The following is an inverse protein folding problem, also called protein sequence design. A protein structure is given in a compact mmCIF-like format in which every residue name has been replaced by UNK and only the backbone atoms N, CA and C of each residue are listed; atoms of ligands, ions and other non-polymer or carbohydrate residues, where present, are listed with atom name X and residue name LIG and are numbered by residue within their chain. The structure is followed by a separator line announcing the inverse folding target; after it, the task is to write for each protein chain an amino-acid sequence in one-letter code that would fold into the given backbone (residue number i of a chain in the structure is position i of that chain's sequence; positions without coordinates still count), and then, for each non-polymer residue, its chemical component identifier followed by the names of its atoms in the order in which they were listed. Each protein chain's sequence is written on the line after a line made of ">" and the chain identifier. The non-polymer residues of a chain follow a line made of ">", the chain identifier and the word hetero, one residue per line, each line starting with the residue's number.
data_IF_236691284331
#
_entry.id   IF_236691284331
#
_cell.length_a   1.000
_cell.length_b   1.000
_cell.length_c   1.000
_cell.angle_alpha   90.00
_cell.angle_beta   90.00
_cell.angle_gamma   90.00
#
_symmetry.space_group_name_H-M   'P 1'
#
loop_
_entity.id
_entity.type
_entity.pdbx_description
1 polymer ?
#
# COMPACT_ATOMS: atom_id res chain seq x y z
N UNK A 1 25.91 -16.01 3.36
CA UNK A 1 25.13 -15.20 4.54
C UNK A 1 23.97 -15.95 4.45
N UNK A 2 23.70 -16.64 5.60
CA UNK A 2 22.48 -17.71 6.08
C UNK A 2 21.32 -16.42 5.83
N UNK A 3 20.32 -16.59 5.26
CA UNK A 3 19.09 -15.53 5.40
C UNK A 3 18.06 -15.97 6.29
N UNK A 4 18.73 -16.16 7.55
CA UNK A 4 17.59 -16.71 8.33
C UNK A 4 16.28 -16.21 8.84
N UNK A 5 16.02 -15.41 8.63
CA UNK A 5 14.45 -14.58 8.47
C UNK A 5 13.72 -13.94 7.58
N UNK A 6 14.36 -12.85 6.52
CA UNK A 6 13.96 -12.60 5.71
C UNK A 6 12.89 -13.40 4.30
N UNK A 7 11.79 -13.03 4.10
CA UNK A 7 11.02 -12.86 3.25
C UNK A 7 12.02 -13.59 1.25
N UNK A 8 11.70 -14.58 0.58
CA UNK A 8 12.27 -14.58 -0.38
C UNK A 8 12.15 -12.94 -1.51
N UNK A 9 13.48 -12.99 -1.82
CA UNK A 9 13.86 -12.27 -2.98
C UNK A 9 14.18 -12.73 -4.33
N UNK A 10 14.74 -13.92 -4.32
CA UNK A 10 15.06 -15.26 -5.45
C UNK A 10 14.59 -16.09 -5.27
N UNK A 11 14.90 -16.90 -6.30
CA UNK A 11 14.86 -18.20 -6.84
C UNK A 11 15.79 -19.22 -5.30
N UNK A 12 16.60 -18.89 -5.21
CA UNK A 12 17.33 -19.54 -4.37
C UNK A 12 16.75 -19.58 -3.03
N UNK A 13 16.24 -18.33 -2.38
CA UNK A 13 15.61 -18.49 -1.17
C UNK A 13 14.59 -19.53 -1.29
N UNK A 14 13.72 -19.35 -2.22
CA UNK A 14 12.24 -20.24 -2.05
C UNK A 14 12.92 -21.73 -2.54
N UNK A 15 13.68 -22.02 -2.59
CA UNK A 15 14.79 -24.03 -3.12
C UNK A 15 15.08 -24.01 -1.63
N UNK A 16 15.51 -22.60 -1.03
CA UNK A 16 15.42 -23.17 0.14
C UNK A 16 14.37 -23.34 1.15
N UNK A 17 13.31 -22.84 0.89
CA UNK A 17 12.73 -23.24 1.58
C UNK A 17 11.58 -24.19 0.95
N UNK A 18 12.12 -25.01 0.15
CA UNK A 18 11.43 -26.31 -0.52
C UNK A 18 9.82 -25.31 -1.45
N UNK A 19 10.10 -24.52 -1.91
CA UNK A 19 8.79 -23.28 -2.27
C UNK A 19 8.88 -23.32 -3.89
N UNK A 20 8.13 -24.09 -4.88
CA UNK A 20 8.29 -24.30 -6.11
C UNK A 20 7.40 -22.87 -6.80
N UNK A 21 6.38 -22.70 -5.89
CA UNK A 21 5.56 -21.07 -6.40
C UNK A 21 5.40 -19.95 -4.88
N UNK A 22 4.76 -19.09 -5.44
CA UNK A 22 4.71 -18.36 -4.10
C UNK A 22 3.20 -18.03 -4.67
N UNK A 23 2.78 -17.58 -2.89
CA UNK A 23 1.12 -17.09 -3.04
C UNK A 23 0.67 -16.19 -3.93
N UNK A 24 1.43 -14.67 -3.09
CA UNK A 24 1.98 -13.60 -3.66
C UNK A 24 3.49 -13.08 -3.67
N UNK A 25 3.31 -12.03 -4.03
CA UNK A 25 4.50 -11.21 -4.66
C UNK A 25 3.91 -10.14 -4.85
N UNK A 26 4.99 -9.78 -3.74
CA UNK A 26 4.66 -8.19 -3.44
C UNK A 26 5.85 -6.96 -4.20
N UNK A 27 4.92 -6.14 -4.90
CA UNK A 27 6.27 -5.63 -5.35
C UNK A 27 6.16 -3.65 -5.04
N UNK A 28 7.65 -3.37 -4.56
CA UNK A 28 7.86 -2.40 -3.92
C UNK A 28 8.58 -1.27 -4.81
N UNK A 29 7.95 -0.22 -4.65
CA UNK A 29 9.08 1.17 -4.65
C UNK A 29 10.00 1.46 -3.98
N UNK A 30 10.56 0.79 -3.27
CA UNK A 30 11.23 1.23 -1.80
C UNK A 30 12.30 -0.72 -1.32
N UNK A 31 13.33 -0.13 -1.32
CA UNK A 31 14.28 -1.48 -0.49
C UNK A 31 13.28 -2.43 0.20
N UNK A 32 14.14 -3.34 0.18
CA UNK A 32 13.35 -4.23 1.08
C UNK A 32 13.84 -4.25 2.72
N UNK A 33 13.23 -3.32 3.50
CA UNK A 33 13.17 -3.06 4.68
C UNK A 33 12.00 -3.75 5.83
N UNK A 34 12.52 -5.11 6.44
CA UNK A 34 11.71 -5.69 7.18
C UNK A 34 11.60 -5.28 8.58
N UNK A 35 10.76 -3.81 8.90
CA UNK A 35 10.48 -3.33 10.17
C UNK A 35 9.13 -3.05 9.90
N UNK A 36 8.22 -2.91 11.41
CA UNK A 36 7.49 -2.59 11.40
C UNK A 36 6.66 -0.85 11.30
N UNK A 37 7.32 0.01 10.83
CA UNK A 37 7.12 0.98 10.60
C UNK A 37 7.20 1.48 9.03
N UNK A 38 7.45 0.24 8.37
CA UNK A 38 7.44 0.09 6.65
C UNK A 38 6.09 -0.65 6.48
N UNK A 39 5.45 -0.22 5.59
CA UNK A 39 3.71 -0.79 5.21
C UNK A 39 3.92 -2.08 4.42
N UNK A 40 5.16 -2.01 3.54
CA UNK A 40 5.34 -3.05 3.23
C UNK A 40 5.55 -4.50 4.01
N UNK A 41 6.63 -4.04 5.07
CA UNK A 41 6.70 -5.41 5.65
C UNK A 41 5.48 -5.78 6.79
N UNK A 42 4.93 -5.10 6.97
CA UNK A 42 3.40 -5.17 7.81
C UNK A 42 2.54 -5.95 7.05
N UNK A 43 2.25 -5.73 5.60
CA UNK A 43 1.54 -6.89 4.69
C UNK A 43 2.09 -7.98 4.24
N UNK A 44 3.35 -7.98 4.02
CA UNK A 44 3.86 -9.32 3.62
C UNK A 44 4.20 -9.99 4.99
N UNK A 45 4.49 -9.69 6.46
CA UNK A 45 4.36 -10.94 7.81
C UNK A 45 3.22 -10.53 7.80
N UNK A 46 2.17 -10.06 7.87
CA UNK A 46 0.84 -10.15 8.21
C UNK A 46 -0.14 -11.47 7.12
N UNK A 47 0.55 -11.26 5.60
CA UNK A 47 0.29 -12.61 4.76
C UNK A 47 0.88 -13.64 5.31
N UNK A 48 2.42 -13.72 5.25
CA UNK A 48 3.24 -15.10 5.74
C UNK A 48 2.69 -16.03 7.25
N UNK A 49 2.17 -14.36 8.11
CA UNK A 49 1.12 -15.61 9.27
C UNK A 49 0.09 -15.83 9.42
N UNK A 50 -0.34 -15.52 8.15
CA UNK A 50 -1.85 -15.95 7.41
C UNK A 50 -1.81 -17.56 6.61
N UNK A 51 -0.24 -18.16 6.40
CA UNK A 51 0.16 -19.21 6.08
C UNK A 51 0.33 -19.06 4.66
N UNK A 52 0.53 -17.91 3.97
CA UNK A 52 0.70 -17.39 2.82
C UNK A 52 1.93 -17.80 2.33
N UNK A 53 2.88 -18.02 1.34
CA UNK A 53 3.87 -18.03 0.62
C UNK A 53 3.97 -16.54 0.13
N UNK A 54 5.00 -15.74 0.75
CA UNK A 54 5.08 -14.95 0.42
C UNK A 54 6.70 -14.19 -0.39
N UNK A 55 6.56 -13.33 -1.46
CA UNK A 55 8.18 -12.91 -2.22
C UNK A 55 7.88 -11.34 -2.23
N UNK A 56 9.23 -10.97 -2.05
CA UNK A 56 9.09 -9.97 -2.33
C UNK A 56 10.44 -8.62 -3.82
N UNK A 57 9.62 -8.10 -4.55
CA UNK A 57 10.60 -7.72 -5.38
C UNK A 57 10.54 -6.21 -5.20
N UNK A 58 12.07 -5.94 -4.73
CA UNK A 58 12.07 -4.04 -4.28
C UNK A 58 12.81 -3.60 -5.42
N UNK A 59 12.30 -1.87 -5.80
CA UNK A 59 12.85 -1.54 -6.18
C UNK A 59 13.30 -1.92 -8.20
N UNK A 60 11.94 -3.03 -8.46
CA UNK A 60 12.59 -3.33 -9.95
C UNK A 60 13.16 -2.04 -10.84
N UNK A 61 13.99 -2.71 -12.12
CA UNK A 61 13.96 -1.45 -13.06
C UNK A 61 12.55 -1.76 -14.54
N UNK A 62 12.24 -0.92 -14.32
CA UNK A 62 10.86 -0.70 -14.92
C UNK A 62 10.88 -0.50 -16.12
N UNK A 63 12.28 -0.54 -16.93
CA UNK A 63 12.46 -0.09 -18.09
C UNK A 63 12.22 -1.02 -18.91
N UNK A 64 12.20 -2.39 -18.44
CA UNK A 64 11.33 -3.49 -19.07
C UNK A 64 11.22 -4.61 -17.99
N UNK A 65 11.11 -5.92 -18.31
CA UNK A 65 9.53 -7.21 -17.64
C UNK A 65 10.81 -7.80 -16.69
N UNK A 66 12.18 -8.30 -16.85
CA UNK A 66 13.00 -9.09 -16.48
C UNK A 66 12.60 -8.97 -15.31
N UNK A 67 13.16 -8.09 -14.32
CA UNK A 67 13.22 -7.83 -12.38
C UNK A 67 11.03 -8.18 -12.18
N UNK A 68 10.31 -8.21 -12.98
CA UNK A 68 9.11 -8.32 -12.73
C UNK A 68 8.89 -9.80 -12.99
N UNK A 69 9.59 -10.72 -13.67
CA UNK A 69 9.77 -11.92 -14.06
C UNK A 69 10.64 -12.62 -12.55
N UNK A 70 11.70 -12.20 -11.97
CA UNK A 70 12.51 -12.78 -11.34
C UNK A 70 11.98 -14.27 -10.24
N UNK A 71 10.91 -13.81 -9.68
CA UNK A 71 10.18 -14.65 -8.86
C UNK A 71 8.93 -15.66 -9.70
N UNK A 72 9.10 -15.56 -10.84
CA UNK A 72 7.99 -16.26 -11.65
C UNK A 72 6.50 -15.67 -11.45
N UNK A 73 5.66 -16.63 -11.36
CA UNK A 73 4.00 -16.44 -11.45
C UNK A 73 3.68 -16.77 -9.80
N UNK A 74 3.16 -15.53 -9.04
CA UNK A 74 2.23 -16.24 -7.75
C UNK A 74 0.93 -16.80 -8.49
N UNK A 75 0.25 -17.47 -7.61
CA UNK A 75 -0.55 -18.36 -7.70
C UNK A 75 -1.60 -17.37 -7.30
N UNK A 76 -1.73 -16.55 -6.55
CA UNK A 76 -3.44 -15.32 -6.03
C UNK A 76 -2.58 -14.48 -6.80
N UNK A 77 -1.51 -13.36 -6.17
CA UNK A 77 -1.76 -12.20 -7.11
C UNK A 77 -0.82 -11.68 -6.88
N UNK A 78 -0.43 -10.56 -8.31
CA UNK A 78 0.51 -9.39 -7.45
C UNK A 78 0.17 -8.21 -6.52
N UNK A 79 0.76 -7.72 -5.41
CA UNK A 79 0.35 -6.94 -4.58
C UNK A 79 1.51 -5.83 -4.88
N UNK A 80 1.17 -4.44 -5.11
CA UNK A 80 2.28 -3.48 -5.66
C UNK A 80 2.07 -1.84 -4.59
N UNK A 81 2.97 -1.31 -4.34
CA UNK A 81 2.89 -0.19 -3.82
C UNK A 81 4.20 0.86 -3.82
N UNK A 82 3.85 2.29 -3.94
CA UNK A 82 5.05 3.10 -4.00
C UNK A 82 6.12 2.90 -2.92
N UNK A 83 5.86 2.42 -2.06
CA UNK A 83 6.82 2.34 -0.78
C UNK A 83 6.05 3.24 0.67
N UNK A 84 7.05 3.78 1.63
CA UNK A 84 6.38 4.16 2.62
C UNK A 84 5.98 5.75 1.87
N UNK A 85 6.55 6.29 0.84
CA UNK A 85 6.06 7.33 0.23
C UNK A 85 5.51 7.80 -1.03
N UNK A 86 4.56 8.31 -1.64
CA UNK A 86 5.03 8.66 -2.62
C UNK A 86 5.33 8.94 -3.70
N UNK A 87 5.60 8.57 -4.75
CA UNK A 87 6.86 8.33 -5.84
C UNK A 87 6.66 9.66 -6.30
N UNK A 88 6.22 10.78 -6.45
CA UNK A 88 6.55 11.76 -6.91
C UNK A 88 6.73 12.91 -5.87
N UNK A 89 6.35 12.78 -4.70
CA UNK A 89 7.10 13.13 -3.45
C UNK A 89 8.46 12.90 -3.02
N UNK A 90 8.64 11.53 -3.31
CA UNK A 90 10.22 10.91 -3.24
C UNK A 90 10.81 11.20 -4.23
N UNK A 91 10.74 11.49 -5.72
CA UNK A 91 10.96 12.15 -6.63
C UNK A 91 11.39 13.92 -6.69
N UNK A 92 10.94 14.30 -6.32
CA UNK A 92 10.65 16.02 -6.42
C UNK A 92 9.96 16.85 -4.70
N UNK A 93 10.70 18.04 -5.17
CA UNK A 93 10.61 18.77 -3.83
C UNK A 93 9.67 19.61 -4.34
N UNK A 94 8.45 19.84 -3.03
CA UNK A 94 7.70 20.71 -3.48
C UNK A 94 7.86 21.85 -4.18
N UNK A 95 8.54 22.78 -4.72
CA UNK A 95 9.28 23.48 -5.90
C UNK A 95 9.63 22.79 -7.09
N UNK A 96 9.29 21.59 -7.30
CA UNK A 96 8.99 20.40 -8.20
C UNK A 96 10.48 20.62 -8.96
N UNK A 97 11.87 20.55 -7.99
CA UNK A 97 13.12 20.57 -8.11
C UNK A 97 13.54 18.67 -8.22
N UNK A 98 14.09 18.24 -8.70
CA UNK A 98 14.39 16.86 -8.80
C UNK A 98 15.13 16.51 -7.26
N UNK A 99 15.13 15.83 -6.36
CA UNK A 99 16.08 15.17 -5.19
C UNK A 99 17.08 14.13 -5.61
N UNK A 100 18.69 14.36 -5.24
CA UNK A 100 19.58 14.13 -5.47
C UNK A 100 19.52 12.59 -4.46
N UNK A 101 18.99 13.04 -3.62
CA UNK A 101 18.67 11.39 -2.35
C UNK A 101 17.59 10.80 -2.59
N UNK A 102 17.41 9.45 -2.25
CA UNK A 102 16.30 9.18 -1.91
C UNK A 102 16.50 7.83 -0.52
N UNK A 103 16.13 8.56 0.53
CA UNK A 103 15.88 7.65 1.67
C UNK A 103 15.57 6.13 1.92
N UNK A 104 14.72 5.84 0.48
CA UNK A 104 14.35 4.38 0.89
C UNK A 104 15.35 3.93 -0.37
N UNK A 105 15.96 3.63 -0.44
CA UNK A 105 17.09 3.07 -1.59
C UNK A 105 18.43 3.06 -1.29
N UNK A 106 18.98 1.73 -1.53
CA UNK A 106 20.51 1.73 -1.17
C UNK A 106 21.43 2.90 -1.84
N UNK A 107 21.97 2.62 -0.84
CA UNK A 107 22.80 4.14 -0.26
C UNK A 107 22.65 5.17 -0.46
N UNK A 108 21.11 5.40 -0.69
CA UNK A 108 20.33 6.85 -0.61
C UNK A 108 20.69 7.17 -1.95
N UNK A 109 20.46 6.09 -3.21
CA UNK A 109 20.58 6.49 -4.63
C UNK A 109 19.08 7.29 -5.18
N UNK A 110 19.25 8.23 -5.54
CA UNK A 110 18.23 8.55 -6.63
C UNK A 110 18.16 7.55 -7.96
N UNK A 111 16.74 7.97 -8.18
CA UNK A 111 16.66 7.44 -9.63
C UNK A 111 16.41 6.26 -9.70
N UNK A 112 16.05 5.34 -8.90
CA UNK A 112 15.72 4.17 -8.52
C UNK A 112 14.21 3.36 -8.53
N UNK A 113 13.78 4.89 -8.44
CA UNK A 113 11.81 4.55 -8.57
C UNK A 113 11.62 5.61 -9.82
N UNK A 114 9.93 4.83 -10.70
CA UNK A 114 9.54 5.50 -11.50
C UNK A 114 8.72 6.71 -10.89
N UNK A 115 8.80 7.62 -11.50
CA UNK A 115 7.38 8.48 -11.74
C UNK A 115 6.00 7.65 -11.84
N UNK A 116 5.33 8.10 -10.55
CA UNK A 116 3.67 7.41 -10.76
C UNK A 116 4.21 5.79 -10.69
N UNK A 117 4.73 5.36 -9.66
CA UNK A 117 5.12 3.70 -9.66
C UNK A 117 4.69 2.54 -9.84
N UNK A 118 2.88 3.13 -8.84
CA UNK A 118 2.03 1.93 -8.68
C UNK A 118 1.55 2.08 -10.33
N UNK A 119 1.51 2.92 -11.01
CA UNK A 119 0.78 2.87 -12.45
C UNK A 119 1.89 2.14 -13.60
N UNK A 120 2.93 2.28 -13.34
CA UNK A 120 4.35 1.91 -14.20
C UNK A 120 4.63 0.31 -13.33
N UNK A 121 4.62 -0.05 -12.38
CA UNK A 121 4.55 -1.21 -11.76
C UNK A 121 3.69 -2.29 -12.50
N UNK A 122 2.40 -1.94 -12.29
CA UNK A 122 1.22 -2.76 -12.47
C UNK A 122 1.26 -2.82 -14.07
N UNK A 123 1.70 -1.85 -15.18
CA UNK A 123 1.52 -2.03 -16.17
C UNK A 123 2.78 -2.71 -16.57
N UNK A 124 3.69 -2.59 -16.20
CA UNK A 124 4.69 -3.66 -16.32
C UNK A 124 4.69 -5.71 -15.92
N UNK A 125 3.97 -5.48 -14.86
CA UNK A 125 3.08 -6.79 -14.29
C UNK A 125 1.89 -7.19 -15.18
N UNK A 126 0.99 -6.89 -16.05
CA UNK A 126 0.20 -6.66 -17.19
C UNK A 126 1.07 -6.85 -18.19
N UNK A 127 2.06 -6.32 -18.48
CA UNK A 127 3.04 -6.77 -19.76
C UNK A 127 3.75 -8.16 -19.54
N UNK A 128 4.49 -8.39 -18.32
CA UNK A 128 5.05 -9.95 -17.89
C UNK A 128 4.10 -10.76 -18.01
N UNK A 129 2.50 -10.64 -17.18
CA UNK A 129 2.00 -11.96 -16.90
C UNK A 129 0.48 -11.41 -17.73
N UNK A 130 -0.49 -12.22 -18.59
CA UNK A 130 -1.22 -12.06 -18.68
C UNK A 130 -2.31 -12.45 -17.96
N UNK A 131 -3.58 -12.09 -17.26
CA UNK A 131 -5.00 -12.49 -16.73
C UNK A 131 -4.09 -13.10 -15.36
N UNK A 132 -3.61 -12.57 -14.63
CA UNK A 132 -3.11 -13.02 -13.01
C UNK A 132 -4.11 -11.24 -12.64
N UNK A 133 -4.49 -11.32 -10.99
CA UNK A 133 -4.74 -10.28 -10.16
C UNK A 133 -3.46 -9.68 -9.69
N UNK A 134 -4.08 -8.58 -9.98
CA UNK A 134 -3.14 -7.15 -9.59
C UNK A 134 -3.60 -6.34 -8.77
N UNK A 135 -3.14 -6.05 -7.70
CA UNK A 135 -3.72 -5.74 -6.72
C UNK A 135 -2.97 -4.60 -5.98
N UNK A 136 -3.40 -2.90 -5.87
CA UNK A 136 -2.58 -2.00 -5.33
C UNK A 136 -3.00 -1.47 -4.16
N UNK A 137 -1.91 -0.71 -3.52
CA UNK A 137 -2.47 0.03 -2.43
C UNK A 137 -1.18 0.95 -1.91
N UNK A 138 -1.15 1.32 -0.72
CA UNK A 138 -0.21 2.28 0.11
C UNK A 138 -0.54 3.46 0.03
N UNK A 139 0.27 4.88 0.09
CA UNK A 139 -0.52 6.14 0.27
C UNK A 139 -0.60 6.92 -1.24
N UNK A 140 0.26 6.04 -2.13
CA UNK A 140 0.19 6.70 -3.24
C UNK A 140 -1.11 6.12 -4.22
N UNK A 141 -1.56 4.77 -4.02
CA UNK A 141 -3.13 4.60 -4.67
C UNK A 141 -4.16 5.45 -3.32
N UNK A 142 -3.59 4.87 -2.26
CA UNK A 142 -5.05 5.54 -1.17
C UNK A 142 -5.86 7.11 -1.47
N UNK A 143 -4.30 7.66 -2.13
CA UNK A 143 -4.72 9.17 -2.46
C UNK A 143 -5.36 9.49 -3.66
N UNK A 144 -4.69 8.57 -4.72
CA UNK A 144 -5.49 8.67 -5.68
C UNK A 144 -6.40 8.02 -6.53
N UNK A 145 -7.18 7.51 -5.74
CA UNK A 145 -8.23 6.85 -5.58
C UNK A 145 -9.57 7.42 -6.55
N UNK A 146 -9.92 8.42 -6.50
CA UNK A 146 -10.61 8.95 -7.20
C UNK A 146 -10.15 10.13 -8.01
N UNK A 147 -10.66 10.76 -9.12
CA UNK A 147 -10.43 11.74 -9.90
C UNK A 147 -9.50 12.87 -8.92
N UNK A 148 -8.36 13.35 -8.90
CA UNK A 148 -7.58 14.19 -8.19
C UNK A 148 -6.94 15.43 -9.23
N UNK A 149 -6.55 16.22 -8.31
CA UNK A 149 -5.63 17.11 -8.88
C UNK A 149 -4.08 16.77 -8.50
N UNK A 150 -3.61 17.05 -9.29
CA UNK A 150 -2.01 16.51 -9.78
C UNK A 150 -1.30 17.46 -9.97
N UNK A 151 -0.40 17.69 -8.77
CA UNK A 151 0.46 19.24 -8.53
C UNK A 151 1.36 19.32 -9.34
N UNK A 152 2.06 18.10 -10.22
CA UNK A 152 3.09 18.17 -10.66
C UNK A 152 2.84 17.97 -12.18
N UNK A 153 1.40 17.59 -13.01
CA UNK A 153 1.05 18.35 -14.18
C UNK A 153 0.00 19.35 -14.09
N UNK A 154 -0.14 19.50 -13.21
CA UNK A 154 -0.97 20.71 -13.07
C UNK A 154 -2.65 20.58 -13.75
N UNK A 155 -2.81 19.56 -13.29
CA UNK A 155 -4.36 19.36 -14.09
C UNK A 155 -5.28 17.63 -12.99
N UNK A 156 -6.63 18.09 -12.98
CA UNK A 156 -7.41 17.27 -12.64
C UNK A 156 -6.63 15.15 -13.47
N UNK A 157 -6.36 14.10 -12.83
CA UNK A 157 -5.98 13.10 -13.68
C UNK A 157 -7.46 12.42 -12.96
N UNK A 158 -7.74 11.48 -13.71
CA UNK A 158 -8.38 10.20 -13.24
C UNK A 158 -8.18 9.29 -12.52
N UNK A 159 -8.77 8.53 -11.93
CA UNK A 159 -8.60 7.68 -10.90
C UNK A 159 -7.31 6.51 -11.45
N UNK A 160 -6.27 6.54 -10.39
CA UNK A 160 -4.80 5.46 -10.64
C UNK A 160 -5.50 4.18 -10.59
N UNK A 161 -6.69 4.02 -10.47
CA UNK A 161 -7.56 2.18 -10.61
C UNK A 161 -7.82 2.23 -12.45
N UNK A 162 -7.76 3.46 -13.03
CA UNK A 162 -7.95 3.66 -14.34
C UNK A 162 -6.64 3.10 -15.31
N UNK A 163 -5.83 4.14 -14.59
CA UNK A 163 -4.40 4.13 -15.45
C UNK A 163 -3.53 3.26 -15.23
N UNK A 164 -3.95 2.27 -13.54
CA UNK A 164 -3.09 1.23 -13.16
C UNK A 164 -3.44 -0.10 -13.99
N UNK A 165 -4.82 -0.21 -14.68
CA UNK A 165 -5.39 -1.40 -14.91
C UNK A 165 -5.53 -2.52 -13.69
N UNK A 166 -5.24 -2.32 -12.18
CA UNK A 166 -5.31 -2.81 -11.32
C UNK A 166 -7.06 -3.64 -10.97
N UNK A 167 -7.02 -4.47 -10.57
CA UNK A 167 -8.33 -5.36 -10.43
C UNK A 167 -8.85 -4.55 -8.93
N UNK A 168 -8.08 -4.45 -7.79
CA UNK A 168 -8.78 -3.80 -6.64
C UNK A 168 -7.32 -2.74 -6.38
N UNK A 169 -7.78 -1.38 -5.31
CA UNK A 169 -6.88 -0.43 -4.52
C UNK A 169 -7.60 -0.75 -3.42
N UNK A 170 -6.42 -1.01 -2.86
CA UNK A 170 -6.68 -1.37 -1.18
C UNK A 170 -6.16 0.04 -0.64
N UNK A 171 -7.41 1.23 -0.04
CA UNK A 171 -7.00 2.40 0.36
C UNK A 171 -6.76 2.39 2.07
N UNK A 172 -6.25 3.58 2.60
CA UNK A 172 -5.87 3.43 3.95
C UNK A 172 -5.01 2.27 4.75
N UNK A 173 -5.06 1.93 5.55
CA UNK A 173 -4.78 1.11 6.30
C UNK A 173 -5.48 -0.42 5.67
N UNK A 174 -4.20 -1.25 5.25
CA UNK A 174 -4.28 -2.42 4.38
C UNK A 174 -4.14 -3.83 4.98
N UNK A 175 -4.36 -3.56 6.56
CA UNK A 175 -4.31 -5.03 7.30
C UNK A 175 -5.17 -6.38 7.12
N UNK A 176 -6.44 -5.23 7.19
CA UNK A 176 -8.04 -6.41 7.37
C UNK A 176 -7.86 -6.80 5.71
N UNK A 177 -7.93 -5.44 5.16
CA UNK A 177 -8.76 -5.91 3.73
C UNK A 177 -7.87 -7.46 2.78
N UNK A 178 -6.36 -7.11 3.01
CA UNK A 178 -5.30 -7.54 2.51
C UNK A 178 -5.98 -9.42 2.88
N UNK A 179 -5.99 -9.48 4.21
CA UNK A 179 -6.49 -10.85 4.63
C UNK A 179 -8.01 -11.36 4.06
N UNK A 180 -8.55 -10.68 3.96
CA UNK A 180 -9.97 -11.26 3.60
C UNK A 180 -9.66 -11.40 1.72
N UNK A 181 -9.21 -10.60 1.31
CA UNK A 181 -8.25 -10.92 -0.35
C UNK A 181 -8.10 -11.86 -0.57
N UNK A 182 -7.20 -12.28 0.74
CA UNK A 182 -6.38 -13.51 0.22
C UNK A 182 -6.91 -14.26 0.32
N UNK A 183 -7.93 -15.04 1.57
CA UNK A 183 -9.11 -15.75 1.33
C UNK A 183 -10.03 -16.01 0.48
N UNK A 184 -10.80 -14.98 0.24
CA UNK A 184 -11.04 -14.50 -0.79
C UNK A 184 -10.56 -15.56 -2.36
N UNK A 185 -9.21 -15.23 -2.57
CA UNK A 185 -8.71 -15.61 -3.71
C UNK A 185 -8.34 -17.41 -3.77
N UNK A 186 -7.72 -17.47 -2.26
CA UNK A 186 -7.33 -18.77 -1.95
C UNK A 186 -8.23 -19.62 -2.07
N UNK A 187 -9.68 -19.22 -1.84
CA UNK A 187 -10.93 -20.23 -2.13
C UNK A 187 -11.61 -20.59 -3.50
N UNK A 188 -10.97 -19.78 -4.22
CA UNK A 188 -10.90 -19.62 -5.96
C UNK A 188 -11.95 -18.98 -6.15
N UNK A 189 -11.96 -17.80 -5.42
CA UNK A 189 -13.01 -16.66 -6.34
C UNK A 189 -12.23 -15.68 -7.15
N UNK A 190 -12.82 -15.55 -8.23
CA UNK A 190 -12.44 -14.78 -9.30
C UNK A 190 -12.09 -13.53 -8.94
N UNK A 191 -11.24 -12.34 -8.77
CA UNK A 191 -10.50 -11.02 -8.78
C UNK A 191 -12.37 -9.99 -8.88
N UNK A 192 -12.11 -10.13 -9.99
CA UNK A 192 -13.88 -9.42 -10.28
C UNK A 192 -14.75 -9.70 -9.47
N UNK A 193 -15.29 -10.63 -8.76
CA UNK A 193 -16.43 -10.99 -7.90
C UNK A 193 -15.63 -10.51 -6.29
N UNK A 194 -15.12 -9.94 -6.34
CA UNK A 194 -14.64 -9.43 -5.02
C UNK A 194 -14.67 -7.86 -4.75
N UNK A 195 -16.15 -7.76 -4.83
CA UNK A 195 -16.71 -6.29 -4.76
C UNK A 195 -17.24 -5.75 -3.18
N UNK A 196 -17.15 -6.41 -2.30
CA UNK A 196 -17.85 -6.57 -1.09
C UNK A 196 -16.75 -5.95 0.11
N UNK A 197 -15.53 -6.04 -0.08
CA UNK A 197 -14.35 -6.05 0.95
C UNK A 197 -14.29 -4.16 1.62
N UNK A 198 -14.65 -4.04 2.88
CA UNK A 198 -13.99 -2.90 2.94
C UNK A 198 -12.93 -2.08 3.02
N UNK A 199 -12.87 -0.99 3.04
CA UNK A 199 -11.41 -0.25 2.47
C UNK A 199 -10.68 -0.98 1.17
N UNK A 200 -11.61 -1.26 0.21
CA UNK A 200 -11.04 -1.44 -0.93
C UNK A 200 -12.15 -0.49 -2.34
N UNK A 201 -11.21 -0.43 -3.45
CA UNK A 201 -11.70 0.12 -4.72
C UNK A 201 -11.67 -0.87 -5.77
N UNK A 202 -12.69 -0.58 -7.04
CA UNK A 202 -12.57 -1.32 -7.81
C UNK A 202 -13.06 -0.33 -9.18
N UNK A 203 -13.13 -0.79 -10.08
CA UNK A 203 -13.80 -0.59 -11.19
C UNK A 203 -14.99 -1.87 -12.05
N UNK A 204 -15.78 -1.00 -11.47
CA UNK A 204 -17.52 -1.53 -12.00
C UNK A 204 -18.04 -1.32 -13.34
N UNK A 205 -18.96 -2.17 -14.00
CA UNK A 205 -19.71 -1.81 -15.00
C UNK A 205 -21.39 -1.88 -14.34
N UNK A 206 -21.75 -0.30 -14.14
CA UNK A 206 -23.08 -0.30 -13.31
C UNK A 206 -23.90 0.25 -14.69
N UNK A 207 -25.04 -0.19 -14.64
CA UNK A 207 -26.01 0.19 -15.40
C UNK A 207 -26.88 1.25 -14.85
N UNK A 208 -27.56 2.44 -15.71
CA UNK A 208 -28.38 3.35 -14.96
C UNK A 208 -29.61 2.66 -13.84
N UNK A 209 -30.23 1.91 -14.58
CA UNK A 209 -30.53 1.00 -13.71
C UNK A 209 -30.04 0.49 -12.14
N UNK A 210 -28.93 -0.20 -12.23
CA UNK A 210 -28.61 0.32 -11.28
C UNK A 210 -28.10 1.08 -10.36
N UNK A 211 -28.08 2.33 -10.42
CA UNK A 211 -28.40 3.23 -10.30
C UNK A 211 -29.11 4.13 -9.23
N UNK A 212 -30.22 3.61 -9.57
CA UNK A 212 -31.88 4.13 -9.17
C UNK A 212 -31.78 2.39 -7.97
N UNK A 213 -31.62 1.40 -8.42
CA UNK A 213 -31.62 0.29 -7.45
C UNK A 213 -30.69 -0.14 -6.39
N UNK A 214 -29.52 1.28 -6.50
CA UNK A 214 -28.77 1.12 -5.72
C UNK A 214 -29.14 1.80 -4.31
N UNK A 215 -29.98 1.12 -2.95
CA UNK A 215 -30.25 1.58 -2.08
C UNK A 215 -29.23 2.91 -0.65
N UNK A 216 -30.41 3.07 0.24
CA UNK A 216 -29.74 4.27 0.55
C UNK A 216 -28.41 4.72 1.18
N UNK A 217 -27.42 3.64 0.79
CA UNK A 217 -25.92 3.31 1.43
C UNK A 217 -25.26 3.92 0.58
N UNK A 218 -25.16 4.37 -0.74
CA UNK A 218 -24.64 4.77 -1.98
C UNK A 218 -24.68 6.09 -2.16
N UNK A 219 -23.60 6.55 -2.54
CA UNK A 219 -23.22 8.33 -3.13
C UNK A 219 -22.70 8.21 -4.80
N UNK A 220 -23.62 8.72 -5.31
CA UNK A 220 -22.81 9.15 -6.19
C UNK A 220 -22.17 10.44 -6.38
N UNK A 221 -20.95 11.10 -6.94
CA UNK A 221 -20.29 12.25 -7.07
C UNK A 221 -19.74 12.38 -8.30
N UNK A 222 -19.50 13.80 -8.39
CA UNK A 222 -19.83 14.17 -10.09
C UNK A 222 -18.73 13.61 -10.86
N UNK A 223 -18.75 13.12 -11.76
CA UNK A 223 -18.00 12.07 -12.97
C UNK A 223 -16.75 13.06 -13.14
N UNK A 224 -15.47 12.15 -13.42
CA UNK A 224 -14.34 12.85 -14.24
C UNK A 224 -14.61 13.87 -15.00
N UNK A 225 -15.48 13.31 -16.30
CA UNK A 225 -15.35 14.54 -17.38
C UNK A 225 -16.09 15.86 -16.07
N UNK A 226 -16.64 15.81 -15.68
CA UNK A 226 -17.13 16.89 -14.87
C UNK A 226 -16.22 17.14 -14.25
N UNK A 227 -15.46 16.94 -13.11
CA UNK A 227 -14.73 17.75 -12.32
C UNK A 227 -13.30 17.89 -12.99
N UNK A 228 -12.83 17.70 -13.60
CA UNK A 228 -11.51 17.63 -14.95
C UNK A 228 -12.11 19.49 -15.30
N UNK A 229 -12.86 19.70 -15.53
CA UNK A 229 -13.01 21.08 -15.80
C UNK A 229 -14.06 22.00 -15.24
N UNK A 230 -14.88 21.64 -13.69
CA UNK A 230 -15.73 22.46 -12.96
C UNK A 230 -14.92 22.39 -11.87
N UNK A 231 -14.05 23.57 -10.95
CA UNK A 231 -13.31 23.41 -9.88
C UNK A 231 -14.32 23.48 -8.54
N UNK A 232 -15.70 23.74 -9.04
CA UNK A 232 -16.60 23.32 -7.83
C UNK A 232 -17.79 22.34 -7.73
N UNK A 233 -17.46 21.42 -9.03
CA UNK A 233 -17.76 20.11 -8.90
C UNK A 233 -16.63 19.16 -8.18
N UNK A 234 -15.46 19.76 -8.71
CA UNK A 234 -14.54 19.21 -7.72
C UNK A 234 -14.48 19.28 -6.36
N UNK A 235 -14.79 20.12 -6.39
CA UNK A 235 -14.61 20.56 -4.44
C UNK A 235 -15.97 19.87 -3.66
N UNK A 236 -16.82 19.79 -4.33
CA UNK A 236 -18.37 19.15 -4.20
C UNK A 236 -17.70 17.45 -3.83
N UNK A 237 -17.18 16.84 -5.25
CA UNK A 237 -16.57 15.46 -5.30
C UNK A 237 -15.61 15.61 -4.00
N UNK A 238 -14.51 16.35 -3.59
CA UNK A 238 -13.85 15.80 -2.58
C UNK A 238 -14.32 16.04 -1.18
N UNK A 239 -15.26 16.97 -1.02
CA UNK A 239 -15.83 16.98 0.10
C UNK A 239 -17.02 15.72 0.45
N UNK A 240 -17.50 15.19 -0.28
CA UNK A 240 -17.95 13.90 0.04
C UNK A 240 -16.82 12.93 0.25
N UNK A 241 -15.46 12.70 -0.48
CA UNK A 241 -14.72 11.85 -0.17
C UNK A 241 -13.80 11.94 1.27
N UNK A 242 -14.17 13.33 1.66
CA UNK A 242 -13.63 13.56 2.75
C UNK A 242 -15.11 13.18 4.35
N UNK A 243 -15.92 13.61 3.75
CA UNK A 243 -17.02 13.19 4.55
C UNK A 243 -17.40 11.68 4.92
N UNK A 244 -17.12 10.87 4.03
CA UNK A 244 -17.11 9.70 3.66
C UNK A 244 -16.22 8.45 4.26
N UNK A 245 -14.76 9.40 4.75
CA UNK A 245 -13.72 8.42 5.29
C UNK A 245 -13.84 8.54 6.69
N UNK A 246 -15.09 7.80 6.92
CA UNK A 246 -15.63 7.19 8.33
C UNK A 246 -15.80 5.95 8.65
N UNK A 247 -15.26 5.13 9.16
CA UNK A 247 -15.32 3.48 9.17
C UNK A 247 -16.86 3.02 9.67
N UNK A 248 -17.77 4.26 10.65
CA UNK A 248 -18.89 3.84 11.26
C UNK A 248 -19.76 3.96 10.27
N UNK A 249 -19.90 5.60 9.75
CA UNK A 249 -20.88 5.98 9.15
C UNK A 249 -20.68 5.90 7.69
N UNK A 250 -19.47 6.19 6.66
CA UNK A 250 -19.36 5.93 5.52
C UNK A 250 -19.54 5.07 4.68
N UNK A 251 -20.15 5.72 3.53
CA UNK A 251 -21.25 5.02 2.58
C UNK A 251 -20.10 4.85 1.73
N UNK A 252 -20.80 3.71 0.30
CA UNK A 252 -20.54 3.37 -0.73
C UNK A 252 -20.52 4.78 -1.95
N UNK A 253 -19.13 4.72 -2.71
CA UNK A 253 -19.01 6.03 -3.13
C UNK A 253 -18.96 5.27 -4.73
N UNK A 254 -19.68 6.40 -5.68
CA UNK A 254 -19.17 6.13 -7.34
C UNK A 254 -18.93 7.18 -7.47
N UNK A 255 -17.74 6.98 -8.84
CA UNK A 255 -17.36 8.33 -9.72
C UNK A 255 -17.34 7.57 -10.79
N UNK A 256 -18.35 8.26 -11.82
CA UNK A 256 -17.99 7.95 -13.33
C UNK A 256 -16.55 8.11 -13.96
N UNK A 257 -15.88 7.17 -14.69
CA UNK A 257 -14.72 7.21 -15.05
C UNK A 257 -14.75 6.79 -16.61
N UNK A 258 -15.49 7.72 -17.68
CA UNK A 258 -16.15 7.03 -19.31
C UNK A 258 -17.75 6.54 -19.19
N UNK A 259 -17.08 4.85 -19.26
CA UNK A 259 -17.95 3.75 -19.67
C UNK A 259 -18.14 3.24 -18.21
N UNK A 260 -17.33 3.38 -17.18
CA UNK A 260 -17.43 2.82 -15.58
C UNK A 260 -17.51 3.41 -14.66
N UNK A 261 -18.04 2.59 -13.56
CA UNK A 261 -17.41 3.77 -12.54
C UNK A 261 -16.64 3.10 -11.73
N UNK A 262 -15.55 3.99 -11.41
CA UNK A 262 -14.83 3.55 -9.95
C UNK A 262 -15.99 3.60 -8.68
N UNK A 263 -15.94 2.50 -7.96
CA UNK A 263 -16.95 1.84 -6.76
C UNK A 263 -15.68 1.96 -5.64
N UNK A 264 -16.01 2.80 -4.57
CA UNK A 264 -15.49 2.58 -3.65
C UNK A 264 -16.09 2.25 -1.99
N UNK A 265 -15.78 1.31 -1.60
CA UNK A 265 -16.57 0.35 -0.80
C UNK A 265 -16.26 1.32 0.86
N UNK A 266 -17.32 0.92 1.91
CA UNK A 266 -16.84 1.78 2.84
C UNK A 266 -15.27 1.74 3.71
N UNK A 267 -14.77 2.40 4.22
CA UNK A 267 -13.87 2.71 5.43
C UNK A 267 -13.76 1.14 5.79
N UNK A 268 -11.90 0.50 5.94
CA UNK A 268 -12.07 -0.20 6.86
C UNK A 268 -12.51 -0.29 8.07
N UNK A 269 -12.34 -1.25 9.49
CA UNK A 269 -12.99 -1.03 10.72
C UNK A 269 -11.00 -1.00 11.53
N UNK A 270 -11.09 0.27 12.30
CA UNK A 270 -9.81 -0.21 12.46
C UNK A 270 -9.15 -0.91 13.39
N UNK A 271 -7.74 -1.23 13.59
CA UNK A 271 -7.92 -2.48 14.17
C UNK A 271 -7.99 -1.97 15.55
N UNK A 272 -8.09 -3.31 16.65
CA UNK A 272 -9.09 -3.19 17.67
C UNK A 272 -7.47 -3.30 18.69
N UNK A 273 -6.91 -3.23 19.70
CA UNK A 273 -5.97 -3.34 20.27
C UNK A 273 -4.97 -4.89 20.33
N UNK A 274 -6.15 -5.67 20.18
CA UNK A 274 -5.46 -6.91 20.57
C UNK A 274 -4.84 -7.26 18.75
N UNK A 275 -5.22 -6.89 17.58
CA UNK A 275 -4.99 -6.89 16.65
C UNK A 275 -3.74 -5.69 16.41
N UNK A 276 -3.40 -4.92 16.48
CA UNK A 276 -2.79 -4.00 16.86
C UNK A 276 -1.42 -4.46 17.47
N UNK A 277 -1.20 -5.21 18.87
CA UNK A 277 -0.39 -6.17 19.05
C UNK A 277 0.01 -7.42 18.64
N UNK A 278 -0.91 -8.13 17.77
CA UNK A 278 -0.41 -8.92 16.97
C UNK A 278 0.66 -8.68 15.89
N UNK A 279 -0.15 -7.62 14.87
CA UNK A 279 0.75 -6.85 14.47
C UNK A 279 2.29 -6.23 14.48
N UNK A 280 2.15 -5.59 15.59
CA UNK A 280 3.65 -5.70 16.14
C UNK A 280 4.60 -6.55 16.47
N UNK A 281 3.77 -7.53 17.04
CA UNK A 281 4.50 -8.82 17.74
C UNK A 281 5.10 -10.04 16.38
N UNK A 282 4.63 -9.48 15.45
CA UNK A 282 5.31 -10.43 14.15
C UNK A 282 6.75 -10.34 14.15
N UNK A 283 7.49 -11.74 13.11
CA UNK A 283 8.79 -11.69 13.17
C UNK A 283 9.33 -10.87 12.77
N UNK A 284 9.47 -9.41 12.67
CA UNK A 284 10.69 -8.80 11.70
C UNK A 284 11.46 -8.87 12.26
N UNK A 285 12.80 -9.08 10.40
CA UNK A 285 14.13 -8.11 11.19
C UNK A 285 14.56 -6.86 11.79
N UNK A 286 13.63 -6.02 11.80
CA UNK A 286 13.99 -4.86 12.25
C UNK A 286 15.30 -4.11 11.69
N UNK A 287 15.13 -4.50 10.38
CA UNK A 287 16.54 -4.03 9.40
C UNK A 287 16.21 -4.20 8.09
N UNK A 288 17.16 -3.87 7.30
CA UNK A 288 17.26 -3.75 5.54
C UNK A 288 17.87 -5.14 5.31
N UNK A 289 17.24 -5.77 4.20
CA UNK A 289 18.07 -7.34 3.77
C UNK A 289 19.61 -6.39 3.68
N UNK A 290 20.24 -7.96 4.04
CA UNK A 290 21.62 -7.95 3.93
C UNK A 290 22.16 -7.61 2.48
N UNK A 291 21.68 -7.72 1.20
CA UNK A 291 22.07 -7.37 0.20
C UNK A 291 22.54 -5.87 -0.64
N UNK A 292 22.02 -4.91 0.53
CA UNK A 292 22.22 -3.79 0.40
C UNK A 292 23.53 -3.30 1.23
N UNK A 293 24.34 -4.04 2.06
CA UNK A 293 24.93 -3.57 2.76
C UNK A 293 26.53 -2.89 1.76
N UNK A 294 26.71 -3.91 0.95
CA UNK A 294 27.11 -3.10 -0.35
C UNK A 294 27.84 -1.94 -0.78
N UNK A 295 25.70 -1.26 -1.18
CA UNK A 295 26.02 0.02 -1.15
C UNK A 295 25.78 1.01 -0.18
N UNK A 296 26.18 0.73 1.48
CA UNK A 296 25.92 1.03 2.45
C UNK A 296 24.60 1.19 3.71
N UNK A 297 23.75 0.56 2.70
CA UNK A 297 22.62 0.04 3.92
C UNK A 297 21.47 1.00 3.21
N UNK A 298 20.18 0.94 3.84
CA UNK A 298 19.13 1.85 4.02
C UNK A 298 19.30 2.77 4.86
N UNK A 299 19.15 4.28 4.15
CA UNK A 299 19.43 5.76 4.91
C UNK A 299 18.20 5.49 6.12
N UNK A 300 16.95 5.30 5.45
CA UNK A 300 15.69 5.21 6.29
C UNK A 300 15.43 4.61 7.59
N UNK A 301 16.55 3.55 7.88
CA UNK A 301 16.24 2.72 8.70
C UNK A 301 17.15 3.41 10.29
N UNK A 302 17.98 4.54 10.02
CA UNK A 302 18.15 5.19 10.88
C UNK A 302 17.69 5.75 12.16
N UNK A 303 16.65 6.45 11.64
CA UNK A 303 15.60 7.22 11.95
C UNK A 303 14.70 6.28 13.14
N UNK A 304 14.61 4.76 12.38
CA UNK A 304 13.26 3.85 13.04
C UNK A 304 14.31 2.66 13.47
N UNK A 305 15.20 2.82 13.70
CA UNK A 305 15.86 1.12 13.88
C UNK A 305 15.91 1.04 15.68
N UNK A 306 15.94 1.91 16.52
CA UNK A 306 15.42 2.38 17.74
C UNK A 306 14.08 3.25 18.13
N UNK A 307 12.99 2.61 17.57
CA UNK A 307 11.64 3.38 17.68
C UNK A 307 10.61 2.40 17.83
N UNK A 308 9.71 3.04 18.81
CA UNK A 308 8.43 1.87 19.06
C UNK A 308 6.93 2.61 18.80
N UNK A 309 6.85 2.59 17.77
CA UNK A 309 5.55 2.89 17.46
C UNK A 309 4.18 2.28 18.69
N UNK A 310 3.41 3.60 19.42
CA UNK A 310 2.83 3.45 20.24
C UNK A 310 1.14 3.32 19.85
N UNK A 311 1.13 3.83 18.82
CA UNK A 311 -0.16 3.87 18.01
C UNK A 311 -0.08 4.27 16.77
N UNK A 312 -1.66 4.32 15.87
CA UNK A 312 -1.25 4.71 14.72
C UNK A 312 -3.05 5.69 14.63
N UNK A 313 -3.30 6.18 13.54
CA UNK A 313 -4.41 7.36 13.80
C UNK A 313 -4.20 8.71 13.99
N UNK A 314 -4.80 9.87 13.53
CA UNK A 314 -4.67 11.03 14.30
C UNK A 314 -5.84 12.01 13.87
N UNK A 315 -6.60 12.26 14.87
CA UNK A 315 -7.82 12.64 15.05
C UNK A 315 -7.61 14.08 14.91
N UNK A 316 -6.67 14.95 14.68
CA UNK A 316 -6.48 16.67 14.05
C UNK A 316 -7.22 16.70 13.32
N UNK A 317 -7.54 15.84 11.91
CA UNK A 317 -8.10 16.43 10.85
C UNK A 317 -7.49 17.54 9.95
N UNK A 318 -6.31 17.49 10.10
CA UNK A 318 -5.53 19.12 9.89
C UNK A 318 -5.88 18.42 7.95
N UNK A 319 -6.23 19.63 6.92
CA UNK A 319 -6.31 19.94 5.84
C UNK A 319 -4.89 19.84 4.81
N UNK A 320 -3.79 19.86 5.16
CA UNK A 320 -3.24 19.63 4.90
C UNK A 320 -1.84 17.93 4.81
N UNK A 321 -2.70 17.25 5.48
CA UNK A 321 -2.27 15.77 6.38
C UNK A 321 -2.81 14.96 5.43
N UNK A 322 -1.77 13.96 4.67
CA UNK A 322 -2.27 12.32 4.67
C UNK A 322 -2.56 11.81 5.33
N UNK A 323 -2.15 12.09 6.56
CA UNK A 323 -2.20 10.78 7.76
C UNK A 323 -3.93 10.30 8.12
N UNK A 324 -4.56 11.59 8.00
CA UNK A 324 -6.02 11.74 8.35
C UNK A 324 -6.53 10.85 7.02
N UNK A 325 -6.19 11.29 6.08
CA UNK A 325 -7.32 10.37 4.71
C UNK A 325 -6.33 9.34 4.70
N UNK A 326 -5.44 8.32 5.21
CA UNK A 326 -4.52 7.66 5.09
C UNK A 326 -4.31 5.85 5.78
N UNK A 327 -4.83 7.44 7.38
CA UNK A 327 -4.23 6.40 8.64
C UNK A 327 -5.52 6.64 9.40
N UNK A 328 -6.87 7.56 9.19
CA UNK A 328 -8.04 7.45 9.64
C UNK A 328 -7.39 8.21 11.17
N UNK A 329 -8.86 8.68 11.67
CA UNK A 329 -8.83 9.71 12.99
C UNK A 329 -8.85 9.23 14.05
N UNK A 330 -9.17 7.81 14.22
CA UNK A 330 -9.44 7.36 15.32
C UNK A 330 -7.94 6.24 15.60
N UNK A 331 -7.53 7.05 16.75
CA UNK A 331 -6.62 6.46 17.33
C UNK A 331 -6.63 5.33 17.75
N UNK A 332 -5.45 4.21 16.98
CA UNK A 332 -5.22 2.72 17.61
C UNK A 332 -4.48 2.54 18.71
N UNK A 333 -4.24 2.40 19.59
CA UNK A 333 -3.21 2.04 20.80
C UNK A 333 -2.97 0.98 20.63
N UNK A 334 -1.58 0.59 21.02
CA UNK A 334 -1.07 -0.79 21.48
C UNK A 334 -1.42 -0.95 22.88
N UNK A 335 -1.33 -2.12 23.52
CA UNK A 335 -1.26 -2.55 24.63
C UNK A 335 -0.11 -1.97 25.44
N UNK A 336 0.26 -1.83 26.93
CA UNK A 336 1.20 -1.18 27.34
C UNK A 336 2.26 -2.39 27.56
N UNK A 337 1.95 -3.91 27.78
CA UNK A 337 2.52 -4.94 27.45
C UNK A 337 2.98 -5.31 26.04
N UNK A 338 2.12 -4.91 25.29
CA UNK A 338 2.70 -4.77 23.53
C UNK A 338 3.83 -3.60 23.70
N UNK A 339 4.18 -2.48 23.70
CA UNK A 339 5.31 -1.61 24.00
C UNK A 339 6.25 -2.38 24.78
N UNK A 340 6.49 -2.66 25.91
CA UNK A 340 7.27 -2.74 26.82
C UNK A 340 8.04 -4.06 26.62
N UNK A 341 7.73 -5.35 25.75
CA UNK A 341 7.85 -6.39 24.92
C UNK A 341 8.83 -6.43 23.63
N UNK A 342 8.45 -5.07 23.15
CA UNK A 342 9.13 -4.69 22.02
C UNK A 342 10.24 -3.53 22.40
N UNK A 343 10.61 -2.69 23.30
CA UNK A 343 11.41 -2.20 24.18
C UNK A 343 12.62 -2.89 25.14
N UNK A 344 11.57 -4.14 25.66
CA UNK A 344 13.01 -5.32 26.04
C UNK A 344 13.52 -6.28 25.16
N UNK A 345 13.20 -6.18 23.42
CA UNK A 345 13.96 -6.90 22.60
C UNK A 345 15.14 -5.54 21.78
N UNK A 346 14.50 -4.33 21.75
CA UNK A 346 15.09 -3.72 21.52
C UNK A 346 16.88 -3.19 22.44
N UNK A 347 16.00 -3.30 23.75
CA UNK A 347 17.99 -3.25 24.36
C UNK A 347 18.90 -4.42 24.53
N UNK A 348 18.48 -5.22 24.08
CA UNK A 348 19.51 -6.58 23.61
C UNK A 348 20.22 -6.41 22.25
N UNK A 349 20.06 -5.52 21.71
CA UNK A 349 20.26 -5.00 19.99
C UNK A 349 21.68 -5.04 20.30
N UNK A 350 23.16 -5.70 19.17
CA UNK A 350 24.03 -4.92 19.64
C UNK A 350 24.38 -3.65 19.52
N UNK A 351 23.83 -2.82 18.80
CA UNK A 351 23.62 -1.18 17.91
C UNK A 351 22.89 -0.73 19.21
N UNK A 352 22.33 -1.41 20.15
CA UNK A 352 21.34 -0.11 20.90
C UNK A 352 22.13 0.87 21.85
N UNK A 353 21.70 2.52 21.71
CA UNK A 353 23.10 3.40 21.76
C UNK A 353 22.21 3.71 23.00
N UNK A 354 21.28 2.97 24.03
CA UNK A 354 20.82 3.51 25.04
C UNK A 354 19.27 4.45 25.30
N UNK A 355 18.61 4.47 23.97
CA UNK A 355 17.42 5.70 24.21
C UNK A 355 16.81 5.23 23.08
N UNK A 356 15.46 4.93 23.28
CA UNK A 356 14.33 4.95 22.33
C UNK A 356 13.91 6.83 21.66
N UNK A 357 13.93 6.27 20.25
CA UNK A 357 12.99 7.00 19.48
C UNK A 357 11.77 7.39 19.85
N UNK A 358 11.36 8.73 19.78
CA UNK A 358 9.54 8.78 19.37
C UNK A 358 9.45 8.48 18.03
#
# INVERSE_FOLDING_TARGET
>A
MQNSGFLPISKEDMAERGWNELDFILISGEAYVDHPSFGMAIISRLLEHEGYRVGIIALPNWKDTADFKALGRPRLAFLISSGVIDSMVNHYTASKKIRSEDAYAPGGQAGLRPDRAVIVYANRVREAYKNIPVIIGGIEASLRRFAHYDYWDDAVRRSILVDSRADILVYGMGEKPIVEIAAKLSSGAAVTEITDIRGTAFLGSISQQNLQESGPDQIVIPSFDEVKTDKRKYAQAFLVQYQEQDPIRGKTILQLHGDRYLVQNPPALPLIEREMDQVYALPYQRTYHPIYEAAGGIPAIREVEFSITSHRGCFGGCSFCALNFHQGRIIQKRSQSSIINEAKKLVWLENFKGYIHD
#
